data_IF_127655646061
#
_entry.id   IF_127655646061
#
_cell.length_a   1.000
_cell.length_b   1.000
_cell.length_c   1.000
_cell.angle_alpha   90.00
_cell.angle_beta   90.00
_cell.angle_gamma   90.00
#
_symmetry.space_group_name_H-M   'P 1'
#
loop_
_entity.id
_entity.type
_entity.pdbx_description
1 polymer ?
#
# COMPACT_ATOMS: atom_id res chain seq x y z
N UNK A 1 -28.61 17.51 -16.18
CA UNK A 1 -29.30 17.99 -15.07
C UNK A 1 -29.49 19.46 -14.79
N UNK A 2 -30.36 20.17 -14.42
CA UNK A 2 -30.66 21.57 -14.08
C UNK A 2 -29.58 21.70 -12.91
N UNK A 3 -29.47 23.20 -12.50
CA UNK A 3 -28.78 23.90 -11.66
C UNK A 3 -30.15 23.78 -10.53
N UNK A 4 -31.02 23.55 -10.61
CA UNK A 4 -32.30 23.66 -9.59
C UNK A 4 -31.86 22.13 -9.17
N UNK A 5 -32.02 20.99 -9.80
CA UNK A 5 -32.36 19.42 -9.32
C UNK A 5 -31.50 19.16 -8.31
N UNK A 6 -29.92 19.89 -8.83
CA UNK A 6 -28.48 19.68 -8.11
C UNK A 6 -28.36 20.65 -6.89
N UNK A 7 -29.27 21.59 -6.89
CA UNK A 7 -29.87 22.11 -5.21
C UNK A 7 -30.93 21.73 -4.69
N UNK A 8 -31.72 21.26 -5.23
CA UNK A 8 -32.84 20.39 -4.50
C UNK A 8 -32.49 18.84 -3.81
N UNK A 9 -30.77 18.03 -4.53
CA UNK A 9 -30.62 16.95 -4.08
C UNK A 9 -29.54 17.56 -3.01
N UNK A 10 -28.94 18.05 -2.95
CA UNK A 10 -27.88 18.65 -2.02
C UNK A 10 -28.33 19.15 -0.86
N UNK A 11 -29.76 19.87 -1.16
CA UNK A 11 -30.51 19.98 0.31
C UNK A 11 -30.73 18.83 1.04
N UNK A 12 -31.89 17.59 -0.14
CA UNK A 12 -31.71 16.27 0.49
C UNK A 12 -30.84 15.90 1.20
N UNK A 13 -29.40 15.93 0.80
CA UNK A 13 -28.52 15.19 1.25
C UNK A 13 -27.65 16.10 2.73
N UNK A 14 -27.81 17.00 2.74
CA UNK A 14 -27.65 17.92 3.82
C UNK A 14 -28.97 17.42 5.37
N UNK A 15 -30.21 17.28 4.63
CA UNK A 15 -30.91 17.01 5.60
C UNK A 15 -30.98 15.05 6.02
N UNK A 16 -30.75 14.45 4.93
CA UNK A 16 -30.42 13.25 5.52
C UNK A 16 -29.38 13.10 6.10
N UNK A 17 -28.40 13.87 6.69
CA UNK A 17 -27.06 14.17 6.93
C UNK A 17 -25.94 13.66 6.40
N UNK A 18 -26.18 13.22 5.05
CA UNK A 18 -24.92 12.52 4.70
C UNK A 18 -23.94 13.83 4.18
N UNK A 19 -24.16 15.00 4.14
CA UNK A 19 -23.14 16.71 3.75
C UNK A 19 -23.22 17.58 5.25
N UNK A 20 -22.20 18.10 5.56
CA UNK A 20 -22.00 19.15 6.45
C UNK A 20 -21.55 20.29 5.72
N UNK A 21 -22.29 21.73 6.00
CA UNK A 21 -22.02 22.75 5.15
C UNK A 21 -21.21 23.39 6.39
N UNK A 22 -20.20 23.78 5.45
CA UNK A 22 -18.92 24.74 6.22
C UNK A 22 -18.99 26.15 5.85
N UNK A 23 -18.72 27.47 6.27
CA UNK A 23 -18.36 28.45 5.67
C UNK A 23 -19.30 29.82 5.34
N UNK A 24 -19.26 31.12 5.38
CA UNK A 24 -20.12 32.01 5.50
C UNK A 24 -20.55 32.23 3.41
N UNK A 25 -21.49 32.35 3.51
CA UNK A 25 -22.43 33.03 2.38
C UNK A 25 -21.79 32.56 0.66
N UNK A 26 -20.80 33.44 0.29
CA UNK A 26 -20.04 32.52 -0.99
C UNK A 26 -18.85 32.00 -1.04
N UNK A 27 -18.73 31.59 -0.18
CA UNK A 27 -17.74 29.88 -0.21
C UNK A 27 -17.90 29.09 1.09
N UNK A 28 -18.92 28.44 0.57
CA UNK A 28 -20.09 27.11 1.09
C UNK A 28 -18.85 26.07 0.57
N UNK A 29 -18.32 25.53 1.91
CA UNK A 29 -18.01 23.99 1.75
C UNK A 29 -18.64 22.85 2.01
N UNK A 30 -18.75 21.90 1.17
CA UNK A 30 -19.84 20.88 1.05
C UNK A 30 -19.22 19.90 1.55
N UNK A 31 -19.07 19.41 2.55
CA UNK A 31 -18.06 17.94 3.32
C UNK A 31 -18.99 16.97 3.06
N UNK A 32 -18.75 15.84 2.90
CA UNK A 32 -19.33 14.37 3.52
C UNK A 32 -19.12 14.48 5.17
N UNK A 33 -20.19 14.44 5.52
CA UNK A 33 -20.65 14.27 7.52
C UNK A 33 -20.15 12.83 8.11
N UNK A 34 -19.17 12.96 8.68
CA UNK A 34 -18.56 11.69 9.21
C UNK A 34 -19.86 11.50 9.99
N UNK A 35 -20.68 10.45 9.76
CA UNK A 35 -21.97 9.72 10.52
C UNK A 35 -21.46 8.66 11.73
N UNK A 36 -20.32 8.33 11.76
CA UNK A 36 -19.60 7.50 12.77
C UNK A 36 -18.94 8.20 12.87
N UNK A 37 -17.81 8.22 14.34
CA UNK A 37 -16.55 7.96 14.73
C UNK A 37 -16.41 7.73 16.00
N UNK A 38 -15.33 6.35 16.03
CA UNK A 38 -14.69 5.60 16.95
C UNK A 38 -13.62 5.74 17.35
N UNK A 39 -13.07 5.64 18.46
CA UNK A 39 -11.65 5.62 18.84
C UNK A 39 -11.38 4.68 19.64
N UNK A 40 -10.29 4.06 19.52
CA UNK A 40 -10.08 2.73 20.97
C UNK A 40 -8.54 2.40 21.04
N UNK A 41 -8.24 2.75 22.33
CA UNK A 41 -7.04 2.21 22.36
C UNK A 41 -6.66 0.97 23.46
N UNK A 42 -5.83 0.42 22.30
CA UNK A 42 -5.38 -1.32 22.89
C UNK A 42 -4.20 -1.82 23.38
N UNK A 43 -3.91 -2.49 24.42
CA UNK A 43 -2.65 -2.84 24.68
C UNK A 43 -2.27 -3.94 24.15
N UNK A 44 -1.00 -3.98 23.43
CA UNK A 44 -0.42 -5.00 22.69
C UNK A 44 -0.31 -6.54 22.83
N UNK A 45 0.02 -6.21 24.44
CA UNK A 45 0.59 -8.01 25.24
C UNK A 45 -0.79 -8.07 25.22
N UNK A 46 -0.50 -9.76 24.52
CA UNK A 46 -1.59 -10.51 25.20
C UNK A 46 -2.86 -10.53 23.88
N UNK A 47 -2.91 -9.20 23.04
CA UNK A 47 -3.76 -9.04 22.22
C UNK A 47 -4.27 -10.14 21.60
N UNK A 48 -5.96 -10.30 21.02
CA UNK A 48 -5.68 -10.92 20.06
C UNK A 48 -6.54 -10.23 18.80
N UNK A 49 -6.35 -10.70 18.07
CA UNK A 49 -6.75 -9.67 16.15
C UNK A 49 -7.58 -9.93 16.29
N UNK A 50 -8.34 -11.14 16.15
CA UNK A 50 -9.56 -11.71 16.17
C UNK A 50 -10.88 -11.32 17.04
N UNK A 51 -10.29 -11.32 18.07
CA UNK A 51 -10.93 -10.34 19.43
C UNK A 51 -11.34 -9.06 19.44
N UNK A 52 -10.12 -8.45 19.14
CA UNK A 52 -9.69 -6.81 18.47
C UNK A 52 -11.04 -6.27 17.51
N UNK A 53 -10.70 -7.33 16.67
CA UNK A 53 -12.17 -6.41 15.14
C UNK A 53 -13.27 -6.77 16.01
N UNK A 54 -13.90 -8.15 16.05
CA UNK A 54 -14.99 -8.19 17.01
C UNK A 54 -15.90 -6.99 17.80
N UNK A 55 -15.47 -6.63 18.99
CA UNK A 55 -15.04 -5.39 20.18
C UNK A 55 -14.79 -4.38 19.10
N UNK A 56 -14.00 -4.00 18.40
CA UNK A 56 -14.07 -2.44 18.31
C UNK A 56 -14.70 -2.23 16.41
N UNK A 57 -14.40 -2.80 15.58
CA UNK A 57 -14.61 -2.10 13.92
C UNK A 57 -15.58 -3.01 13.76
N UNK A 58 -15.70 -4.16 13.69
CA UNK A 58 -16.75 -5.54 13.41
C UNK A 58 -18.14 -4.59 13.55
N UNK A 59 -18.67 -4.12 14.44
CA UNK A 59 -20.26 -3.44 14.53
C UNK A 59 -20.45 -2.56 13.66
N UNK A 60 -19.14 -1.33 13.49
CA UNK A 60 -19.47 -0.45 12.60
C UNK A 60 -19.78 -0.49 11.48
N UNK A 61 -18.97 -1.66 10.90
CA UNK A 61 -19.72 -1.99 9.44
C UNK A 61 -20.50 -3.32 9.19
N UNK A 62 -21.03 -3.87 10.46
CA UNK A 62 -21.82 -4.52 10.29
C UNK A 62 -23.06 -4.85 9.27
N UNK A 63 -23.64 -3.86 9.23
CA UNK A 63 -24.76 -3.03 8.36
C UNK A 63 -24.03 -2.94 6.65
N UNK A 64 -22.91 -3.11 6.20
CA UNK A 64 -21.81 -3.02 4.64
C UNK A 64 -22.48 -4.88 4.45
N UNK A 65 -22.25 -4.37 2.76
CA UNK A 65 -22.04 -6.03 2.30
C UNK A 65 -21.14 -6.89 2.55
N UNK A 66 -21.36 -8.28 2.29
CA UNK A 66 -20.53 -9.30 2.66
C UNK A 66 -18.99 -8.96 2.71
N UNK A 67 -18.64 -8.69 1.18
CA UNK A 67 -17.06 -8.67 0.56
C UNK A 67 -16.80 -7.55 0.98
N UNK A 68 -17.41 -6.48 1.44
CA UNK A 68 -16.99 -5.50 1.70
C UNK A 68 -16.38 -5.40 3.47
N UNK A 69 -17.21 -6.19 4.18
CA UNK A 69 -16.98 -7.02 5.57
C UNK A 69 -15.64 -7.67 5.58
N UNK A 70 -15.74 -8.62 4.75
CA UNK A 70 -14.63 -9.55 4.57
C UNK A 70 -13.37 -8.70 4.25
N UNK A 71 -13.25 -7.65 3.24
CA UNK A 71 -12.50 -6.70 2.96
C UNK A 71 -11.63 -6.14 4.35
N UNK A 72 -12.80 -4.93 5.32
CA UNK A 72 -12.25 -4.75 6.34
C UNK A 72 -11.84 -5.98 7.03
N UNK A 73 -11.83 -6.82 7.22
CA UNK A 73 -12.04 -7.63 8.34
C UNK A 73 -10.03 -8.36 7.91
N UNK A 74 -9.84 -8.93 6.81
CA UNK A 74 -8.51 -8.92 6.28
C UNK A 74 -7.57 -8.22 6.31
N UNK A 75 -8.04 -6.65 6.29
CA UNK A 75 -7.31 -5.24 6.41
C UNK A 75 -7.01 -5.13 7.82
N UNK A 76 -8.14 -5.41 8.61
CA UNK A 76 -7.65 -4.57 10.16
C UNK A 76 -6.95 -6.21 10.98
N UNK A 77 -7.16 -7.30 10.54
CA UNK A 77 -6.57 -8.28 11.09
C UNK A 77 -4.99 -8.50 10.86
N UNK A 78 -4.59 -8.46 9.38
CA UNK A 78 -3.52 -8.31 9.13
C UNK A 78 -2.87 -6.79 9.67
N UNK A 79 -3.19 -5.40 9.43
CA UNK A 79 -2.26 -5.00 10.38
C UNK A 79 -2.39 -4.48 11.87
N UNK A 80 -3.13 -5.16 12.62
CA UNK A 80 -3.39 -5.63 13.94
C UNK A 80 -2.22 -6.85 14.39
N UNK A 81 -1.56 -7.81 13.22
CA UNK A 81 -1.07 -8.70 13.63
C UNK A 81 0.15 -8.00 13.44
N UNK A 82 0.36 -7.36 12.19
CA UNK A 82 1.73 -6.82 12.44
C UNK A 82 2.48 -5.54 13.61
N UNK A 83 1.43 -5.15 14.16
CA UNK A 83 1.71 -4.52 15.32
C UNK A 83 1.62 -5.08 16.65
N UNK A 84 1.59 -6.36 16.77
CA UNK A 84 1.25 -7.24 17.54
C UNK A 84 3.10 -7.65 17.83
N UNK A 85 3.13 -8.50 16.35
CA UNK A 85 4.10 -9.53 16.00
C UNK A 85 5.46 -8.68 16.46
N UNK A 86 5.21 -7.24 15.51
CA UNK A 86 6.40 -6.54 14.67
C UNK A 86 6.34 -5.29 15.47
N UNK A 87 5.72 -4.63 15.88
CA UNK A 87 5.98 -3.27 16.35
C UNK A 87 7.16 -2.79 17.17
N UNK A 88 7.16 -3.96 18.30
CA UNK A 88 7.93 -3.47 19.69
C UNK A 88 7.24 -3.28 20.39
N UNK A 89 5.90 -2.29 20.31
CA UNK A 89 5.27 -1.57 21.66
C UNK A 89 4.18 -1.79 22.11
N UNK A 90 3.91 -0.84 22.99
CA UNK A 90 2.77 -1.36 24.04
C UNK A 90 1.55 -1.26 23.61
N UNK A 91 1.12 -0.64 22.59
CA UNK A 91 -0.43 -0.46 22.51
C UNK A 91 -0.74 -0.07 21.08
N UNK A 92 -2.06 -0.09 20.65
CA UNK A 92 -2.16 0.34 19.14
C UNK A 92 -3.46 1.39 19.51
N UNK A 93 -3.23 2.71 18.78
CA UNK A 93 -4.42 3.37 18.94
C UNK A 93 -5.23 3.02 17.37
N UNK A 94 -6.67 3.10 17.34
CA UNK A 94 -7.62 2.64 16.40
C UNK A 94 -8.37 4.07 16.45
N UNK A 95 -8.12 4.67 15.17
CA UNK A 95 -9.56 5.81 14.54
C UNK A 95 -10.25 5.08 13.03
N UNK A 96 -11.43 5.39 13.76
CA UNK A 96 -12.79 4.69 12.84
C UNK A 96 -13.58 6.23 12.77
N UNK A 97 -13.75 6.14 11.32
CA UNK A 97 -14.49 7.23 10.68
C UNK A 97 -15.48 7.00 9.16
N UNK A 98 -16.53 7.01 9.34
CA UNK A 98 -17.59 6.42 8.28
C UNK A 98 -18.30 7.99 7.93
N UNK A 99 -18.55 7.67 6.58
CA UNK A 99 -19.49 8.67 5.64
C UNK A 99 -20.30 7.90 4.95
N UNK A 100 -21.17 8.55 4.63
CA UNK A 100 -22.70 7.83 3.24
C UNK A 100 -21.86 7.16 2.32
N UNK A 101 -20.70 7.13 2.12
CA UNK A 101 -19.92 7.08 0.84
C UNK A 101 -18.93 5.98 1.21
N UNK A 102 -18.03 6.08 2.09
CA UNK A 102 -16.80 5.49 2.64
C UNK A 102 -16.82 5.08 4.21
N UNK A 103 -15.96 4.38 4.32
CA UNK A 103 -15.22 4.25 5.93
C UNK A 103 -13.73 4.30 5.65
N UNK A 104 -13.50 4.48 6.87
CA UNK A 104 -11.66 4.73 6.67
C UNK A 104 -11.33 4.21 8.37
N UNK A 105 -10.12 3.82 8.92
CA UNK A 105 -9.38 2.76 9.62
C UNK A 105 -8.08 3.53 9.71
N UNK A 106 -7.91 4.47 10.97
CA UNK A 106 -6.14 4.67 11.29
C UNK A 106 -5.94 3.62 12.22
N UNK A 107 -5.23 2.69 12.25
CA UNK A 107 -3.99 2.50 13.15
C UNK A 107 -2.68 2.54 13.56
N UNK A 108 -2.58 2.77 14.69
CA UNK A 108 -0.78 3.61 14.94
C UNK A 108 -1.02 2.95 16.07
N UNK A 109 0.45 2.23 16.09
CA UNK A 109 1.30 1.13 17.23
C UNK A 109 1.97 2.67 16.97
N UNK A 110 2.90 2.65 18.98
CA UNK A 110 3.80 3.09 19.76
C UNK A 110 4.74 3.11 19.20
N UNK A 111 5.47 1.86 18.64
CA UNK A 111 6.80 1.00 18.57
C UNK A 111 7.82 1.72 17.63
N UNK A 112 8.92 0.60 17.37
CA UNK A 112 9.93 1.27 16.40
C UNK A 112 9.91 1.44 15.80
N UNK A 113 8.39 1.71 14.56
CA UNK A 113 8.34 2.02 13.41
C UNK A 113 9.05 1.10 12.41
N UNK A 114 7.86 0.56 11.50
CA UNK A 114 7.93 -0.27 10.60
C UNK A 114 9.11 -0.56 9.79
N UNK A 115 9.31 0.70 8.87
CA UNK A 115 10.80 0.67 8.03
C UNK A 115 12.26 0.81 9.12
N UNK A 116 12.55 1.27 10.03
CA UNK A 116 13.45 1.12 11.12
C UNK A 116 13.53 -0.11 11.20
N UNK A 117 12.49 -0.77 11.71
CA UNK A 117 12.43 -2.15 12.23
C UNK A 117 13.12 -3.20 11.15
N UNK A 118 12.86 -3.28 9.40
CA UNK A 118 12.99 -3.73 8.68
C UNK A 118 14.28 -3.01 8.44
N UNK A 119 15.18 -2.45 8.17
CA UNK A 119 16.48 -1.86 8.14
C UNK A 119 17.43 -2.54 8.73
N UNK A 120 16.63 -2.68 10.13
CA UNK A 120 17.92 -2.95 11.08
C UNK A 120 17.55 -4.49 11.31
N UNK A 121 16.82 -5.00 10.55
CA UNK A 121 16.62 -7.05 10.82
C UNK A 121 17.16 -7.60 10.04
N UNK A 122 17.16 -6.73 8.27
CA UNK A 122 17.83 -6.52 6.84
C UNK A 122 18.87 -6.29 6.70
N UNK A 123 19.58 -5.84 7.65
CA UNK A 123 20.66 -4.97 7.33
C UNK A 123 21.00 -4.17 6.41
N UNK A 124 19.80 -3.32 6.17
CA UNK A 124 19.50 -2.25 4.85
C UNK A 124 20.54 -1.03 5.17
N UNK A 125 21.23 -0.01 4.60
CA UNK A 125 21.83 1.12 4.56
C UNK A 125 20.89 1.76 4.80
N UNK A 126 19.88 2.45 3.58
CA UNK A 126 18.89 3.27 3.49
C UNK A 126 17.42 2.35 3.37
N UNK A 127 16.83 2.98 4.70
CA UNK A 127 15.46 2.65 5.33
C UNK A 127 14.51 2.79 4.10
N UNK A 128 14.57 3.41 2.79
CA UNK A 128 13.59 3.24 1.51
C UNK A 128 13.76 1.54 0.83
N UNK A 129 14.94 0.77 0.94
CA UNK A 129 15.32 -0.22 1.06
C UNK A 129 13.85 -1.31 1.25
N UNK A 130 13.29 -1.07 2.73
CA UNK A 130 12.14 -1.34 3.01
C UNK A 130 11.00 -0.89 2.15
N UNK A 131 11.01 -0.18 1.32
CA UNK A 131 9.47 0.50 0.80
C UNK A 131 9.94 -0.63 -0.21
N UNK A 132 10.83 -0.59 -0.92
CA UNK A 132 10.97 -1.62 -1.90
C UNK A 132 10.64 -3.37 -1.78
N UNK A 133 11.18 -3.28 -0.61
CA UNK A 133 10.64 -4.84 -0.19
C UNK A 133 8.99 -5.28 -0.09
N UNK A 134 8.93 -4.29 0.49
CA UNK A 134 6.96 -4.35 0.81
C UNK A 134 6.39 -3.79 -0.21
N UNK A 135 6.50 -3.49 -1.25
CA UNK A 135 6.36 -2.97 -2.79
C UNK A 135 6.40 -4.44 -3.55
N UNK A 136 6.90 -4.59 -3.17
CA UNK A 136 7.23 -6.89 -4.26
C UNK A 136 6.15 -7.48 -3.29
N UNK A 137 5.73 -7.71 -2.01
CA UNK A 137 5.38 -9.03 -1.20
C UNK A 137 6.17 -9.81 -1.04
N UNK A 138 5.74 -10.67 -0.27
CA UNK A 138 6.22 -11.65 0.32
C UNK A 138 7.49 -11.20 0.93
N UNK A 139 7.51 -10.08 2.00
CA UNK A 139 8.62 -9.93 2.42
C UNK A 139 8.27 -10.22 4.07
N UNK A 140 8.71 -10.86 4.73
CA UNK A 140 9.07 -11.08 6.32
C UNK A 140 10.21 -10.52 6.99
N UNK A 141 10.32 -10.27 8.48
CA UNK A 141 11.07 -10.89 9.29
C UNK A 141 11.45 -12.33 10.17
N UNK A 142 10.17 -12.45 10.09
CA UNK A 142 9.69 -13.69 10.64
C UNK A 142 9.28 -14.52 9.91
N UNK A 143 9.54 -15.59 8.76
CA UNK A 143 9.32 -16.25 7.96
C UNK A 143 8.83 -17.72 8.43
N UNK A 144 8.85 -18.15 9.49
CA UNK A 144 8.30 -19.40 10.31
C UNK A 144 6.49 -18.96 10.70
N UNK A 145 6.50 -18.06 10.97
CA UNK A 145 5.32 -17.31 11.43
C UNK A 145 4.35 -16.64 10.32
N UNK A 146 4.97 -15.91 9.60
CA UNK A 146 4.19 -15.17 8.69
C UNK A 146 4.79 -15.24 7.17
N UNK A 147 4.03 -15.15 6.04
CA UNK A 147 4.24 -15.23 4.44
C UNK A 147 5.06 -13.70 4.05
N UNK A 148 4.61 -13.17 4.88
CA UNK A 148 5.12 -11.68 4.26
C UNK A 148 4.06 -11.10 2.71
N UNK A 149 3.03 -11.51 3.07
CA UNK A 149 1.94 -11.26 2.02
C UNK A 149 0.44 -10.19 2.59
N UNK A 150 0.50 -9.75 3.81
CA UNK A 150 -0.76 -9.09 4.72
C UNK A 150 -0.81 -7.73 3.96
N UNK A 151 0.30 -7.04 3.96
CA UNK A 151 0.86 -5.85 3.84
C UNK A 151 0.28 -5.85 2.12
N UNK A 152 0.83 -6.49 1.22
CA UNK A 152 0.52 -6.85 -0.15
C UNK A 152 -0.67 -6.42 -0.52
N UNK A 153 -1.58 -7.23 0.21
CA UNK A 153 -2.86 -7.57 -0.43
C UNK A 153 -3.69 -6.80 0.16
N UNK A 154 -3.33 -6.39 1.64
CA UNK A 154 -4.27 -5.51 1.96
C UNK A 154 -4.06 -3.64 1.57
N UNK A 155 -2.88 -3.56 0.46
CA UNK A 155 -2.83 -2.03 0.28
C UNK A 155 -3.79 -2.49 -1.41
N UNK A 156 -3.87 -3.12 -1.80
CA UNK A 156 -4.45 -3.42 -3.22
C UNK A 156 -5.89 -4.00 -2.83
N UNK A 157 -6.45 -4.51 -1.55
CA UNK A 157 -7.96 -4.39 -1.34
C UNK A 157 -8.36 -3.06 -1.50
N UNK A 158 -8.03 -1.83 -0.19
CA UNK A 158 -8.58 -1.09 0.06
C UNK A 158 -8.07 0.69 -1.43
N UNK A 159 -9.32 1.15 -1.14
CA UNK A 159 -9.40 2.50 -2.40
C UNK A 159 -8.26 3.03 -1.74
N UNK A 160 -7.79 3.48 -0.31
CA UNK A 160 -6.65 4.48 0.04
C UNK A 160 -5.98 3.25 1.03
N UNK A 161 -4.88 3.21 1.00
CA UNK A 161 -3.41 2.70 2.03
C UNK A 161 -2.69 3.48 1.88
N UNK A 162 -2.09 3.66 2.73
CA UNK A 162 -0.86 4.21 3.14
C UNK A 162 -0.14 3.74 4.75
N UNK A 163 1.24 3.79 4.67
CA UNK A 163 1.86 3.39 5.66
C UNK A 163 2.82 4.89 5.72
N UNK A 164 2.63 5.44 7.60
CA UNK A 164 3.92 6.23 7.62
C UNK A 164 4.14 6.20 9.06
N UNK A 165 5.65 6.50 9.13
CA UNK A 165 6.84 5.87 10.33
C UNK A 165 7.95 6.26 10.04
N UNK A 166 8.44 7.51 11.18
CA UNK A 166 9.48 7.88 10.98
C UNK A 166 9.05 9.00 9.86
N UNK A 167 10.15 9.52 8.95
CA UNK A 167 10.29 10.57 7.73
C UNK A 167 9.54 9.58 6.21
N UNK A 168 8.97 8.18 6.43
CA UNK A 168 8.71 7.42 5.43
C UNK A 168 7.46 7.80 5.25
N UNK A 169 6.49 7.35 3.53
CA UNK A 169 5.57 7.26 3.50
C UNK A 169 5.22 6.05 2.50
N UNK A 170 4.67 5.36 2.62
CA UNK A 170 4.56 4.37 1.91
C UNK A 170 3.19 4.32 1.22
N UNK A 171 2.75 4.10 -0.37
CA UNK A 171 1.46 3.74 -0.32
C UNK A 171 1.31 3.10 -2.01
N UNK A 172 0.33 2.34 -2.27
CA UNK A 172 -0.07 1.79 -3.19
C UNK A 172 -0.39 2.60 -4.82
N UNK A 173 -1.08 4.00 -4.66
CA UNK A 173 -1.71 4.28 -4.95
C UNK A 173 -0.96 5.50 -6.04
N UNK A 174 -1.32 5.75 -7.25
CA UNK A 174 0.02 6.66 -8.07
C UNK A 174 -0.34 8.16 -7.79
N UNK A 175 -2.03 8.33 -7.38
CA UNK A 175 -2.45 9.54 -7.38
C UNK A 175 -2.05 10.50 -5.80
N UNK A 176 -1.37 9.72 -5.01
CA UNK A 176 -0.76 10.32 -4.00
C UNK A 176 0.48 10.73 -3.93
N UNK A 177 0.86 12.19 -4.49
CA UNK A 177 2.09 12.48 -4.41
C UNK A 177 3.05 12.03 -3.20
N UNK A 178 3.80 11.43 -3.54
CA UNK A 178 4.78 10.58 -2.55
C UNK A 178 5.39 11.25 -2.04
N UNK A 179 5.74 12.39 -2.22
CA UNK A 179 6.70 13.20 -1.01
C UNK A 179 5.93 13.99 -0.34
N UNK A 180 4.87 13.32 0.77
CA UNK A 180 5.14 14.26 1.90
C UNK A 180 6.37 15.04 2.50
N UNK A 181 6.95 15.99 1.64
CA UNK A 181 8.08 16.51 1.88
C UNK A 181 7.77 16.98 3.24
N UNK A 182 8.47 16.70 4.27
CA UNK A 182 9.53 16.56 5.59
C UNK A 182 8.14 17.24 6.85
N UNK A 183 6.88 18.21 5.85
CA UNK A 183 6.21 18.89 6.94
C UNK A 183 5.15 17.98 7.74
N UNK A 184 5.17 16.90 7.86
CA UNK A 184 4.94 15.63 8.90
C UNK A 184 6.16 15.34 9.56
N UNK A 185 5.91 15.94 11.10
CA UNK A 185 6.82 15.58 11.91
C UNK A 185 6.86 14.50 12.27
N UNK A 186 8.30 13.89 12.31
CA UNK A 186 8.50 12.23 12.66
C UNK A 186 7.50 11.64 13.33
N UNK A 187 6.76 10.52 12.91
CA UNK A 187 5.83 9.91 13.49
C UNK A 187 6.72 8.94 13.94
N UNK A 188 6.30 8.85 15.52
CA UNK A 188 6.75 7.47 16.29
C UNK A 188 5.63 6.56 15.96
N UNK A 189 6.75 5.25 15.96
CA UNK A 189 5.83 4.15 15.70
C UNK A 189 5.66 3.97 14.43
N UNK A 190 4.50 2.97 13.68
CA UNK A 190 3.99 2.71 12.82
C UNK A 190 2.43 3.40 12.43
N UNK A 191 2.17 4.16 11.62
CA UNK A 191 0.85 4.76 11.43
C UNK A 191 0.19 4.34 9.78
N UNK A 192 -0.93 3.08 10.25
CA UNK A 192 -1.45 2.59 8.51
C UNK A 192 -3.53 3.30 8.69
N UNK A 193 -3.43 3.83 7.76
CA UNK A 193 -4.23 4.19 6.71
C UNK A 193 -4.99 3.24 5.92
N UNK A 194 -6.52 3.16 6.11
CA UNK A 194 -7.15 2.22 5.36
C UNK A 194 -8.71 3.04 4.68
N UNK A 195 -8.56 3.12 3.51
CA UNK A 195 -10.31 3.40 3.31
C UNK A 195 -10.73 2.93 1.84
N UNK A 196 -12.16 2.93 2.55
CA UNK A 196 -13.07 1.76 1.45
C UNK A 196 -14.20 2.60 1.22
N UNK A 197 -14.56 2.46 -0.06
CA UNK A 197 -16.39 2.68 -0.54
C UNK A 197 -17.18 1.87 0.20
N UNK A 198 -17.96 1.56 0.36
CA UNK A 198 -19.32 1.45 1.76
C UNK A 198 -20.25 -0.15 0.49
N UNK A 199 -20.01 0.55 -0.88
CA UNK A 199 -20.34 -0.33 -2.02
C UNK A 199 -19.69 -1.40 -3.13
N UNK A 200 -18.49 -1.28 -2.53
CA UNK A 200 -17.50 -1.85 -3.60
C UNK A 200 -17.90 -2.84 -3.88
N UNK A 201 -17.54 -3.28 -5.34
CA UNK A 201 -17.96 -4.91 -5.84
C UNK A 201 -16.49 -5.53 -5.51
N UNK A 202 -15.51 -5.06 -5.17
CA UNK A 202 -14.35 -5.65 -5.02
C UNK A 202 -14.69 -6.67 -4.05
N UNK A 203 -13.87 -7.93 -4.60
CA UNK A 203 -14.03 -9.31 -3.19
C UNK A 203 -12.16 -9.52 -2.75
N UNK A 204 -12.16 -10.22 -1.40
CA UNK A 204 -10.31 -10.14 -1.08
C UNK A 204 -10.16 -11.54 -1.84
N UNK A 205 -11.05 -12.25 -3.19
CA UNK A 205 -10.63 -13.39 -3.66
C UNK A 205 -10.58 -13.33 -4.95
N UNK A 206 -10.97 -11.63 -5.28
CA UNK A 206 -10.58 -11.21 -6.79
C UNK A 206 -8.76 -10.69 -6.47
N UNK A 207 -8.93 -9.98 -5.40
CA UNK A 207 -7.29 -9.51 -5.57
C UNK A 207 -6.51 -10.65 -5.22
N UNK A 208 -6.75 -11.68 -4.57
CA UNK A 208 -5.89 -12.46 -4.30
C UNK A 208 -5.74 -13.19 -5.51
N UNK A 209 -6.78 -13.34 -6.63
CA UNK A 209 -6.61 -14.37 -7.84
C UNK A 209 -6.16 -13.36 -9.10
N UNK A 210 -5.78 -12.48 -8.79
CA UNK A 210 -5.15 -11.15 -9.26
C UNK A 210 -3.56 -11.47 -9.83
N UNK A 211 -2.61 -11.67 -8.41
CA UNK A 211 -1.58 -12.20 -8.19
C UNK A 211 -1.19 -13.65 -7.70
N UNK A 212 -2.08 -14.63 -8.04
CA UNK A 212 -1.59 -15.80 -7.97
C UNK A 212 -1.77 -16.51 -9.09
N UNK A 213 -1.29 -17.81 -9.01
CA UNK A 213 -1.02 -18.34 -10.44
C UNK A 213 -2.68 -19.17 -10.49
N UNK A 214 -3.03 -18.88 -11.94
CA UNK A 214 -4.90 -19.65 -11.83
C UNK A 214 -4.74 -20.69 -11.68
N UNK A 215 -3.59 -22.13 -11.63
CA UNK A 215 -3.59 -23.55 -11.25
C UNK A 215 -3.24 -24.04 -10.07
N UNK A 216 -2.54 -23.51 -9.92
CA UNK A 216 -1.53 -23.23 -8.21
C UNK A 216 -2.60 -22.52 -6.62
N UNK A 217 -2.95 -21.46 -7.42
CA UNK A 217 -3.42 -20.47 -6.52
C UNK A 217 -2.01 -19.60 -4.83
N UNK A 218 -0.83 -20.22 -6.02
CA UNK A 218 0.60 -19.56 -4.80
C UNK A 218 0.50 -17.96 -5.42
N UNK A 219 0.57 -16.80 -4.80
CA UNK A 219 1.38 -15.95 -5.00
C UNK A 219 2.13 -15.84 -5.66
N UNK A 220 2.63 -15.87 -6.75
CA UNK A 220 3.18 -15.73 -8.32
C UNK A 220 4.01 -14.94 -9.17
N UNK A 221 2.84 -13.72 -8.89
CA UNK A 221 2.71 -12.47 -9.99
C UNK A 221 3.08 -11.15 -8.76
N UNK A 222 4.16 -10.54 -9.24
CA UNK A 222 4.32 -8.89 -8.36
C UNK A 222 4.44 -7.90 -9.32
N UNK A 223 3.74 -6.58 -9.04
CA UNK A 223 4.19 -5.79 -10.07
C UNK A 223 5.13 -4.37 -8.66
N UNK A 224 6.11 -4.51 -9.55
CA UNK A 224 7.13 -3.51 -8.57
C UNK A 224 7.62 -1.98 -9.48
N UNK A 225 6.96 -0.73 -8.90
CA UNK A 225 6.90 0.46 -9.31
C UNK A 225 8.67 0.79 -9.19
N UNK A 226 9.36 0.80 -10.07
CA UNK A 226 10.46 0.72 -10.66
C UNK A 226 11.11 2.04 -10.13
N UNK A 227 10.45 3.22 -10.32
CA UNK A 227 10.76 4.26 -9.29
C UNK A 227 11.42 4.41 -7.72
N UNK A 228 10.43 3.46 -7.33
CA UNK A 228 10.91 2.92 -5.57
C UNK A 228 12.75 2.24 -5.61
N UNK A 229 13.44 2.27 -6.67
CA UNK A 229 14.72 2.03 -6.63
C UNK A 229 15.84 3.22 -6.72
N UNK A 230 15.13 4.49 -6.93
CA UNK A 230 16.02 5.65 -6.95
C UNK A 230 15.90 6.01 -5.70
N UNK A 231 17.04 6.57 -5.69
CA UNK A 231 17.85 7.38 -4.30
C UNK A 231 17.05 9.08 -4.22
N UNK A 232 16.85 9.98 -3.49
CA UNK A 232 16.50 11.70 -3.96
C UNK A 232 17.34 12.10 -4.99
N UNK A 233 16.49 12.05 -6.10
CA UNK A 233 17.42 13.18 -7.31
C UNK A 233 18.13 12.35 -7.93
N UNK A 234 17.74 10.87 -7.42
CA UNK A 234 18.89 10.21 -8.29
C UNK A 234 18.33 10.18 -10.11
N UNK A 235 18.94 9.51 -10.78
CA UNK A 235 18.42 8.89 -12.03
C UNK A 235 18.19 7.17 -11.81
N UNK A 236 18.18 6.15 -12.66
CA UNK A 236 18.18 4.75 -12.35
C UNK A 236 19.32 4.48 -13.08
N UNK A 237 20.78 4.91 -13.03
CA UNK A 237 21.63 4.48 -13.80
C UNK A 237 22.46 3.39 -13.04
N UNK A 238 22.44 3.03 -11.80
CA UNK A 238 23.60 1.85 -11.45
C UNK A 238 23.29 0.48 -11.21
N UNK A 239 24.31 0.25 -11.55
CA UNK A 239 24.04 -1.66 -11.24
C UNK A 239 23.79 -1.97 -9.58
N UNK A 240 23.89 -0.96 -8.62
CA UNK A 240 23.51 -1.61 -7.06
C UNK A 240 22.39 -0.93 -7.17
N UNK A 241 21.19 0.06 -7.98
CA UNK A 241 19.67 0.05 -8.02
C UNK A 241 19.27 -0.68 -8.56
N UNK A 242 19.79 -1.52 -9.76
CA UNK A 242 19.01 -2.84 -10.22
C UNK A 242 19.34 -3.77 -9.39
N UNK A 243 20.25 -4.10 -8.89
CA UNK A 243 20.51 -5.03 -7.77
C UNK A 243 19.94 -5.32 -6.76
N UNK A 244 19.64 -4.14 -6.11
CA UNK A 244 18.47 -3.76 -4.98
C UNK A 244 16.42 -4.09 -5.72
N UNK A 245 16.45 -3.75 -6.81
CA UNK A 245 15.41 -3.94 -7.13
C UNK A 245 14.68 -5.40 -7.66
N UNK A 246 15.99 -5.78 -8.31
CA UNK A 246 15.59 -7.50 -8.82
C UNK A 246 15.80 -8.53 -7.44
N UNK A 247 16.12 -8.11 -6.25
CA UNK A 247 16.57 -8.65 -5.16
C UNK A 247 15.13 -9.18 -4.78
N UNK A 248 15.10 -10.93 -4.59
CA UNK A 248 14.00 -11.35 -4.41
C UNK A 248 13.29 -11.40 -5.25
N UNK A 249 13.70 -11.23 -6.75
CA UNK A 249 12.00 -12.07 -7.84
C UNK A 249 12.49 -13.18 -8.10
N UNK A 250 12.86 -14.26 -7.78
CA UNK A 250 13.18 -15.78 -7.59
C UNK A 250 11.82 -16.00 -6.93
N UNK A 251 11.63 -15.30 -5.59
CA UNK A 251 10.26 -15.56 -5.24
C UNK A 251 8.99 -15.79 -6.10
N UNK A 252 9.03 -15.21 -7.56
CA UNK A 252 8.00 -14.92 -8.31
C UNK A 252 7.83 -15.63 -9.33
N UNK A 253 7.29 -16.17 -10.33
CA UNK A 253 7.32 -16.72 -11.41
C UNK A 253 7.03 -15.38 -12.49
N UNK A 254 6.49 -14.52 -12.10
CA UNK A 254 6.37 -12.81 -13.01
C UNK A 254 6.13 -12.16 -12.43
N UNK A 255 7.15 -10.79 -12.56
CA UNK A 255 7.74 -9.75 -12.24
C UNK A 255 6.92 -8.71 -13.58
N UNK A 256 6.18 -7.85 -12.67
CA UNK A 256 5.86 -6.41 -13.68
C UNK A 256 6.42 -5.76 -13.16
N UNK A 257 7.39 -4.73 -14.05
CA UNK A 257 8.04 -4.02 -13.76
C UNK A 257 7.41 -2.57 -14.18
N UNK A 258 6.83 -1.80 -13.11
CA UNK A 258 6.28 -0.29 -13.98
C UNK A 258 7.03 0.51 -13.51
N UNK A 259 6.85 1.24 -14.58
CA UNK A 259 7.65 2.48 -14.89
C UNK A 259 7.48 3.72 -14.98
N UNK A 260 5.87 4.08 -13.84
CA UNK A 260 5.31 4.98 -14.40
C UNK A 260 6.04 5.96 -13.28
N UNK A 261 6.19 7.17 -14.09
CA UNK A 261 7.21 7.97 -13.24
C UNK A 261 8.43 7.77 -13.55
N UNK A 262 9.35 7.29 -14.05
CA UNK A 262 10.21 6.96 -14.52
C UNK A 262 10.88 8.00 -16.37
N UNK A 263 11.21 8.74 -16.18
CA UNK A 263 11.85 9.20 -17.39
C UNK A 263 12.63 8.57 -18.03
N UNK A 264 13.53 7.77 -17.68
CA UNK A 264 15.17 7.42 -18.51
C UNK A 264 15.30 6.66 -17.66
N UNK A 265 16.42 5.27 -17.86
CA UNK A 265 17.07 4.18 -17.00
C UNK A 265 18.62 4.39 -17.68
N UNK A 266 19.81 4.21 -17.00
CA UNK A 266 20.97 3.85 -17.80
C UNK A 266 21.50 2.66 -18.36
N UNK A 267 21.89 2.50 -18.80
CA UNK A 267 22.71 1.21 -19.64
C UNK A 267 22.86 0.40 -18.47
N UNK A 268 24.05 0.51 -17.65
CA UNK A 268 24.21 -0.34 -16.54
C UNK A 268 23.20 -1.03 -15.68
N UNK A 269 22.41 -0.04 -15.22
CA UNK A 269 20.84 -0.36 -14.67
C UNK A 269 19.82 -1.79 -15.48
N UNK A 270 19.92 -1.19 -16.70
CA UNK A 270 18.91 -2.08 -18.12
C UNK A 270 20.15 -3.25 -18.00
N UNK A 271 21.23 -3.08 -18.29
CA UNK A 271 21.69 -4.74 -18.45
C UNK A 271 21.59 -5.33 -17.48
N UNK A 272 21.85 -4.81 -15.79
CA UNK A 272 21.64 -5.61 -14.74
C UNK A 272 20.14 -6.49 -14.71
N UNK A 273 19.36 -5.92 -15.21
CA UNK A 273 18.08 -6.43 -14.96
C UNK A 273 17.36 -7.46 -15.66
N UNK A 274 17.95 -6.75 -16.97
CA UNK A 274 17.20 -7.43 -18.28
C UNK A 274 18.12 -8.60 -19.51
N UNK A 275 19.12 -8.41 -18.93
CA UNK A 275 19.78 -9.47 -19.15
C UNK A 275 20.73 -10.07 -18.35
N UNK A 276 21.51 -9.20 -17.16
CA UNK A 276 22.27 -10.30 -16.34
C UNK A 276 21.33 -11.37 -15.32
N UNK A 277 20.56 -10.52 -14.62
CA UNK A 277 19.86 -11.34 -13.85
C UNK A 277 18.67 -12.32 -14.65
N UNK A 278 18.03 -11.55 -15.78
CA UNK A 278 17.23 -12.38 -16.83
C UNK A 278 17.81 -13.65 -17.34
N UNK A 279 18.63 -14.03 -17.41
CA UNK A 279 19.52 -14.86 -17.83
C UNK A 279 19.94 -15.65 -16.61
N UNK A 280 20.61 -15.17 -15.59
CA UNK A 280 20.94 -15.98 -14.24
C UNK A 280 19.35 -16.85 -13.47
N UNK A 281 18.40 -16.25 -14.02
CA UNK A 281 16.87 -16.61 -13.30
C UNK A 281 16.08 -16.73 -14.94
N UNK A 282 16.08 -17.59 -15.51
CA UNK A 282 15.21 -18.33 -16.59
C UNK A 282 13.81 -18.24 -16.32
N UNK A 283 13.45 -18.62 -15.10
CA UNK A 283 12.55 -19.32 -14.33
C UNK A 283 11.45 -18.22 -13.79
N UNK A 284 11.97 -16.58 -14.19
CA UNK A 284 10.99 -15.42 -14.09
C UNK A 284 11.36 -14.88 -14.94
N UNK A 285 9.87 -14.29 -15.35
CA UNK A 285 9.15 -13.64 -16.53
C UNK A 285 9.08 -12.54 -15.70
N UNK A 286 9.95 -11.42 -16.47
CA UNK A 286 10.36 -9.82 -16.47
C UNK A 286 9.01 -9.18 -17.47
N UNK A 287 8.21 -8.16 -17.16
CA UNK A 287 7.22 -7.89 -17.79
C UNK A 287 7.47 -6.39 -17.69
N UNK A 288 7.37 -5.16 -18.91
CA UNK A 288 7.57 -3.96 -18.79
C UNK A 288 6.51 -3.48 -18.91
N UNK A 289 5.78 -2.52 -17.84
CA UNK A 289 4.77 -1.36 -18.70
C UNK A 289 5.02 -0.15 -17.92
N UNK A 290 4.36 0.42 -18.48
CA UNK A 290 4.37 2.18 -18.74
C UNK A 290 5.46 2.91 -18.85
N UNK A 291 5.99 2.01 -19.78
CA UNK A 291 7.92 2.74 -20.09
C UNK A 291 7.30 3.71 -20.76
N UNK A 292 7.84 4.51 -20.79
CA UNK A 292 8.23 5.83 -22.29
C UNK A 292 9.19 5.31 -22.98
N UNK A 293 8.84 5.80 -24.44
CA UNK A 293 10.29 5.45 -25.09
C UNK A 293 11.76 5.73 -24.46
N UNK A 294 12.18 6.26 -23.46
CA UNK A 294 13.59 6.19 -24.16
C UNK A 294 14.29 5.08 -23.20
N UNK A 295 13.40 4.63 -22.34
CA UNK A 295 13.28 3.35 -21.14
C UNK A 295 13.33 2.32 -22.17
N UNK A 296 12.05 2.51 -22.65
CA UNK A 296 12.11 1.35 -24.01
C UNK A 296 13.53 0.72 -25.19
N UNK A 297 14.04 1.89 -26.06
CA UNK A 297 14.96 2.07 -26.45
C UNK A 297 16.30 1.40 -25.51
N UNK A 298 16.37 1.82 -24.14
CA UNK A 298 17.49 1.83 -23.90
C UNK A 298 17.00 0.18 -23.08
N UNK A 299 16.44 -0.61 -22.44
CA UNK A 299 16.37 -1.98 -22.54
C UNK A 299 16.77 -2.69 -23.81
N UNK A 300 16.21 -2.22 -25.06
CA UNK A 300 16.58 -2.71 -26.14
C UNK A 300 17.78 -2.92 -26.44
N UNK A 301 18.44 -1.83 -26.12
CA UNK A 301 19.92 -1.56 -26.37
C UNK A 301 20.80 -2.84 -25.41
N UNK A 302 20.31 -2.85 -24.38
CA UNK A 302 20.45 -3.74 -23.31
C UNK A 302 20.64 -5.21 -23.71
N UNK A 303 19.71 -5.66 -24.27
CA UNK A 303 19.47 -7.19 -24.42
C UNK A 303 19.74 -7.32 -25.81
N UNK A 304 20.35 -6.70 -26.58
CA UNK A 304 20.74 -6.49 -28.06
C UNK A 304 22.04 -7.86 -27.96
N UNK A 305 22.28 -8.54 -28.69
CA UNK A 305 23.86 -9.56 -28.90
C UNK A 305 24.94 -8.54 -28.70
N UNK A 306 25.86 -8.89 -28.13
CA UNK A 306 26.79 -8.62 -27.95
C UNK A 306 27.76 -9.03 -29.06
N UNK A 307 27.96 -9.05 -30.14
CA UNK A 307 29.15 -9.56 -30.89
C UNK A 307 30.60 -9.54 -30.26
#
# INVERSE_FOLDING_TARGET
>A
MSRQAIARRIRKMIEDGELEESGRSRFRKLALKTTERRVWNLTLQGLDETIAWRETVAPAVSDLPENVRAIWMTGFTEMVNNAIDHSGGASVDLVFARTAIDASLSIKDNGEGIFRRIQRLAGYYDPREALLDLAKGKFTTDPERHSGEGIFFTSRAFDKFYILSGDLFFTHHHDADWLLDHDHGAVSGTLVHLNLLNDTERTMRAVYAEFSDPNSLDFSKTVVPVRLARHEGEKLVSRSQAKRLVARFEMFRTVYLDFTGVAEIGQAFADEVFRVFAAAHPEVSLTVVNAVSDVQDMIVRATAPRE
#
